data_IF_699036180827
#
_entry.id   IF_699036180827
#
_cell.length_a   1.000
_cell.length_b   1.000
_cell.length_c   1.000
_cell.angle_alpha   90.00
_cell.angle_beta   90.00
_cell.angle_gamma   90.00
#
_symmetry.space_group_name_H-M   'P 1'
#
loop_
_entity.id
_entity.type
_entity.pdbx_description
1 polymer ?
#
# COMPACT_ATOMS: atom_id res chain seq x y z
N UNK A 1 -20.46 -22.72 24.87
CA UNK A 1 -20.27 -22.26 24.08
C UNK A 1 -20.11 -22.39 22.64
N UNK A 2 -21.39 -22.58 21.55
CA UNK A 2 -21.09 -22.97 20.06
C UNK A 2 -19.45 -22.46 19.29
N UNK A 3 -19.25 -23.91 18.88
CA UNK A 3 -17.99 -23.42 17.91
C UNK A 3 -17.89 -21.86 17.09
N UNK A 4 -19.49 -21.71 16.18
CA UNK A 4 -18.90 -20.34 15.92
C UNK A 4 -19.42 -19.18 16.48
N UNK A 5 -19.33 -19.14 18.04
CA UNK A 5 -19.36 -17.63 18.85
C UNK A 5 -18.00 -17.98 19.45
N UNK A 6 -17.24 -18.92 19.75
CA UNK A 6 -15.98 -18.77 20.00
C UNK A 6 -15.01 -18.16 18.95
N UNK A 7 -15.51 -18.72 17.35
CA UNK A 7 -14.63 -18.49 15.92
C UNK A 7 -14.79 -16.53 15.97
N UNK A 8 -16.14 -16.70 16.39
CA UNK A 8 -16.07 -14.49 15.91
C UNK A 8 -15.77 -14.24 17.25
N UNK A 9 -15.43 -14.50 18.27
CA UNK A 9 -15.20 -13.52 19.58
C UNK A 9 -13.44 -13.79 19.31
N UNK A 10 -12.84 -14.74 18.76
CA UNK A 10 -11.19 -14.89 18.47
C UNK A 10 -10.62 -13.75 16.97
N UNK A 11 -11.88 -14.04 16.07
CA UNK A 11 -11.57 -12.61 15.28
C UNK A 11 -11.74 -11.46 15.80
N UNK A 12 -12.80 -10.70 16.42
CA UNK A 12 -12.60 -9.51 16.82
C UNK A 12 -11.79 -9.46 17.96
N UNK A 13 -11.23 -10.43 18.69
CA UNK A 13 -9.76 -10.11 19.60
C UNK A 13 -8.34 -10.00 18.83
N UNK A 14 -8.83 -10.67 17.65
CA UNK A 14 -7.54 -10.30 16.19
C UNK A 14 -7.13 -9.04 15.68
N UNK A 15 -9.12 -8.51 15.45
CA UNK A 15 -8.78 -7.45 15.07
C UNK A 15 -8.58 -6.08 15.65
N UNK A 16 -9.02 -5.78 16.56
CA UNK A 16 -9.04 -4.85 18.29
C UNK A 16 -7.31 -5.32 18.26
N UNK A 17 -6.58 -6.35 18.16
CA UNK A 17 -4.89 -5.64 18.33
C UNK A 17 -4.53 -6.01 17.20
N UNK A 18 -4.71 -6.26 16.09
CA UNK A 18 -4.62 -5.26 14.39
C UNK A 18 -4.63 -3.90 14.72
N UNK A 19 -5.95 -3.41 15.01
CA UNK A 19 -6.46 -2.04 14.87
C UNK A 19 -5.26 -1.55 15.90
N UNK A 20 -5.37 -1.55 17.22
CA UNK A 20 -4.40 -0.99 18.29
C UNK A 20 -3.19 -1.33 17.86
N UNK A 21 -2.50 -2.73 17.49
CA UNK A 21 -0.57 -2.26 16.92
C UNK A 21 -0.65 -1.35 15.95
N UNK A 22 -1.52 -0.96 14.41
CA UNK A 22 -1.31 0.33 13.49
C UNK A 22 -1.38 0.98 14.69
N UNK A 23 -1.96 1.58 15.33
CA UNK A 23 -1.92 3.13 15.69
C UNK A 23 -0.61 2.90 16.90
N UNK A 24 -0.72 2.38 17.21
CA UNK A 24 1.19 2.11 18.19
C UNK A 24 2.42 1.97 17.19
N UNK A 25 2.27 1.26 15.76
CA UNK A 25 3.16 1.53 14.86
C UNK A 25 3.40 2.83 14.37
N UNK A 26 2.02 3.34 14.03
CA UNK A 26 2.15 4.66 13.53
C UNK A 26 2.66 5.62 14.33
N UNK A 27 2.05 5.66 15.40
CA UNK A 27 2.95 6.91 16.29
C UNK A 27 3.87 6.60 16.56
N UNK A 28 4.89 5.18 17.45
CA UNK A 28 5.90 5.48 17.51
C UNK A 28 7.51 4.53 16.72
N UNK A 29 6.29 3.82 15.67
CA UNK A 29 7.19 2.83 14.18
C UNK A 29 7.60 1.62 15.41
N UNK A 30 8.34 1.06 14.43
CA UNK A 30 8.62 -0.94 15.34
C UNK A 30 9.41 -0.45 15.85
N UNK A 31 10.63 -0.12 16.09
CA UNK A 31 11.54 0.19 17.23
C UNK A 31 10.79 0.19 18.84
N UNK A 32 10.48 1.29 18.89
CA UNK A 32 10.20 1.99 19.54
C UNK A 32 8.93 1.20 20.66
N UNK A 33 7.86 0.24 19.69
CA UNK A 33 6.58 -0.11 19.68
C UNK A 33 6.89 -1.14 20.65
N UNK A 34 5.76 -1.55 21.74
CA UNK A 34 5.90 -2.78 22.28
C UNK A 34 5.19 -3.81 22.47
N UNK A 35 4.91 -5.10 22.50
CA UNK A 35 4.15 -5.96 22.62
C UNK A 35 2.75 -5.51 23.98
N UNK A 36 2.81 -5.29 25.13
CA UNK A 36 2.58 -4.99 26.22
C UNK A 36 1.94 -3.84 25.68
N UNK A 37 2.42 -2.79 25.21
CA UNK A 37 1.15 -1.31 24.93
C UNK A 37 0.67 -1.32 24.62
N UNK A 38 0.87 -2.49 23.01
CA UNK A 38 -0.31 -3.10 22.37
C UNK A 38 -1.41 -3.98 22.68
N UNK A 39 -1.03 -4.79 23.69
CA UNK A 39 -1.93 -5.89 23.83
C UNK A 39 -2.80 -4.32 25.18
N UNK A 40 -2.16 -3.87 25.90
CA UNK A 40 -2.97 -2.79 26.68
C UNK A 40 -4.18 -2.03 25.95
N UNK A 41 -3.37 -1.53 24.76
CA UNK A 41 -4.58 -0.20 24.15
C UNK A 41 -5.79 -1.34 23.19
N UNK A 42 -5.62 -3.19 23.57
CA UNK A 42 -6.67 -3.63 22.71
C UNK A 42 -6.99 -3.83 24.05
N UNK A 43 -6.74 -3.64 25.06
CA UNK A 43 -7.50 -4.65 25.94
C UNK A 43 -7.51 -5.82 26.12
N UNK A 44 -6.14 -6.52 25.87
CA UNK A 44 -6.12 -7.92 25.64
C UNK A 44 -4.58 -8.37 26.57
N UNK A 45 -5.27 -9.22 27.46
CA UNK A 45 -3.62 -9.70 28.27
C UNK A 45 -2.68 -10.38 27.58
N UNK A 46 -1.19 -10.36 28.16
CA UNK A 46 -0.07 -11.13 27.54
C UNK A 46 -0.05 -12.59 26.43
N UNK A 47 -1.33 -13.19 27.79
CA UNK A 47 -1.22 -14.78 27.61
C UNK A 47 -2.18 -14.89 25.72
N UNK A 48 -3.42 -14.30 25.85
CA UNK A 48 -4.03 -14.02 24.33
C UNK A 48 -3.04 -13.65 23.25
N UNK A 49 -2.32 -13.19 23.62
CA UNK A 49 -1.60 -11.77 22.39
C UNK A 49 -0.54 -12.95 21.78
N UNK A 50 0.27 -13.25 22.59
CA UNK A 50 1.15 -13.95 22.06
C UNK A 50 0.61 -15.63 21.81
N UNK A 51 -0.57 -15.70 21.60
CA UNK A 51 -1.55 -16.72 21.32
C UNK A 51 -1.81 -16.31 19.38
N UNK A 52 -2.14 -15.46 19.38
CA UNK A 52 -2.37 -14.57 17.75
C UNK A 52 -1.03 -14.36 16.84
N UNK A 53 0.11 -13.87 17.82
CA UNK A 53 1.23 -13.21 17.11
C UNK A 53 2.72 -13.99 18.05
N UNK A 54 3.86 -14.38 16.86
CA UNK A 54 4.57 -15.33 17.47
C UNK A 54 5.43 -14.13 18.38
N UNK A 55 5.71 -12.67 17.78
CA UNK A 55 6.66 -11.56 18.00
C UNK A 55 6.12 -10.38 17.52
N UNK A 56 7.04 -9.67 17.90
CA UNK A 56 6.41 -8.06 17.06
C UNK A 56 6.58 -7.91 15.63
N UNK A 57 7.50 -9.01 14.96
CA UNK A 57 7.70 -8.82 13.89
C UNK A 57 6.56 -9.70 12.79
N UNK A 58 5.65 -10.42 13.61
CA UNK A 58 4.89 -11.08 12.42
C UNK A 58 3.38 -10.77 12.87
N UNK A 59 3.52 -9.74 14.35
CA UNK A 59 2.00 -8.44 14.21
C UNK A 59 2.29 -7.53 13.16
N UNK A 60 3.62 -6.96 13.38
CA UNK A 60 3.76 -5.99 12.13
C UNK A 60 3.74 -6.35 11.07
N UNK A 61 4.40 -7.44 10.12
CA UNK A 61 4.06 -8.17 9.44
C UNK A 61 2.20 -8.01 8.97
N UNK A 62 1.43 -8.47 9.75
CA UNK A 62 -0.07 -8.91 9.72
C UNK A 62 -0.68 -7.46 9.49
N UNK A 63 -0.08 -6.26 10.27
CA UNK A 63 -0.37 -4.98 10.02
C UNK A 63 -0.24 -4.28 8.93
N UNK A 64 0.72 -5.25 8.27
CA UNK A 64 1.46 -4.19 6.83
C UNK A 64 0.70 -4.86 5.71
N UNK A 65 0.02 -6.30 6.06
CA UNK A 65 -0.85 -6.79 4.97
C UNK A 65 -2.19 -5.92 4.69
N UNK A 66 -2.74 -5.82 5.97
CA UNK A 66 -4.18 -4.96 5.71
C UNK A 66 -3.74 -3.96 5.44
N UNK A 67 -3.03 -3.06 5.19
CA UNK A 67 -2.51 -1.53 4.71
C UNK A 67 -2.16 -2.06 3.27
N UNK A 68 -1.42 -2.85 2.87
CA UNK A 68 -1.40 -3.15 1.57
C UNK A 68 -2.68 -3.59 0.76
N UNK A 69 -3.20 -4.33 1.61
CA UNK A 69 -5.12 -4.45 0.74
C UNK A 69 -6.02 -3.81 1.04
N UNK A 70 -5.93 -2.82 1.75
CA UNK A 70 -6.53 -1.16 1.87
C UNK A 70 -5.91 -0.47 0.38
N UNK A 71 -5.05 -0.26 0.66
CA UNK A 71 -4.26 0.57 -0.46
C UNK A 71 -4.61 0.10 -1.69
N UNK A 72 -4.85 -1.18 -1.75
CA UNK A 72 -5.14 -1.71 -3.13
C UNK A 72 -6.36 -1.33 -3.69
N UNK A 73 -7.18 -0.93 -2.12
CA UNK A 73 -8.95 -1.14 -2.49
C UNK A 73 -8.91 0.50 -3.04
N UNK A 74 -8.07 1.47 -2.08
CA UNK A 74 -8.48 2.84 -2.28
C UNK A 74 -7.73 2.95 -3.78
N UNK A 75 -6.74 2.45 -4.65
CA UNK A 75 -6.36 2.84 -5.95
C UNK A 75 -7.30 2.14 -6.63
N UNK A 76 -8.29 1.48 -6.72
CA UNK A 76 -9.31 0.30 -7.50
C UNK A 76 -10.56 1.93 -7.41
N UNK A 77 -10.43 1.94 -6.24
CA UNK A 77 -11.31 2.89 -5.31
C UNK A 77 -11.35 4.19 -6.74
N UNK A 78 -10.17 4.78 -6.46
CA UNK A 78 -9.59 5.87 -6.65
C UNK A 78 -9.59 6.16 -8.85
N UNK A 79 -9.42 5.10 -9.16
CA UNK A 79 -9.60 4.87 -10.84
C UNK A 79 -10.88 5.11 -10.64
N UNK A 80 -11.37 4.43 -10.45
CA UNK A 80 -13.28 4.60 -10.75
C UNK A 80 -13.61 5.71 -10.49
N UNK A 81 -13.05 6.85 -9.85
CA UNK A 81 -13.94 7.97 -9.18
C UNK A 81 -13.02 9.12 -10.11
N UNK A 82 -12.44 8.52 -10.62
CA UNK A 82 -11.11 9.85 -11.53
C UNK A 82 -11.45 9.43 -12.78
N UNK A 83 -11.79 8.46 -13.61
CA UNK A 83 -12.20 7.77 -15.00
C UNK A 83 -13.45 7.76 -14.88
N UNK A 84 -14.01 8.34 -16.49
CA UNK A 84 -15.63 7.95 -16.90
C UNK A 84 -15.64 6.32 -16.91
N UNK A 85 -17.03 6.24 -17.04
CA UNK A 85 -17.64 4.79 -17.34
C UNK A 85 -17.27 4.26 -19.14
N UNK A 86 -15.89 3.27 -18.94
CA UNK A 86 -15.81 3.62 -20.53
C UNK A 86 -14.20 3.51 -21.09
N UNK A 87 -13.50 4.35 -19.95
CA UNK A 87 -12.07 4.90 -20.27
C UNK A 87 -11.13 4.34 -20.43
N UNK A 88 -10.21 4.67 -21.61
CA UNK A 88 -9.11 3.84 -21.76
C UNK A 88 -8.15 3.05 -20.78
N UNK A 89 -7.50 2.51 -21.05
CA UNK A 89 -6.58 1.70 -19.98
C UNK A 89 -5.63 2.83 -19.49
N UNK A 90 -4.98 3.72 -20.41
CA UNK A 90 -4.10 4.34 -20.16
C UNK A 90 -4.59 5.32 -19.01
N UNK A 91 -5.80 5.78 -19.47
CA UNK A 91 -6.51 7.11 -18.17
C UNK A 91 -6.43 6.45 -16.83
N UNK A 92 -6.56 4.85 -16.84
CA UNK A 92 -6.96 4.32 -15.73
C UNK A 92 -5.29 4.17 -15.27
N UNK A 93 -4.27 4.32 -16.26
CA UNK A 93 -2.76 3.91 -15.17
C UNK A 93 -2.67 5.24 -14.77
N UNK A 94 -3.02 6.06 -14.94
CA UNK A 94 -2.89 7.38 -14.42
C UNK A 94 -3.54 7.94 -13.40
N UNK A 95 -4.92 7.80 -13.46
CA UNK A 95 -5.88 7.79 -11.81
C UNK A 95 -5.21 6.86 -11.67
N UNK A 96 -4.93 5.38 -11.75
CA UNK A 96 -3.91 4.34 -10.62
C UNK A 96 -3.14 5.13 -10.14
N UNK A 97 -1.93 5.89 -10.48
CA UNK A 97 -1.04 6.68 -9.85
C UNK A 97 -0.88 7.63 -9.48
N UNK A 98 -1.88 8.40 -9.42
CA UNK A 98 -2.82 9.21 -8.85
C UNK A 98 -3.17 9.16 -7.50
N UNK A 99 -4.08 7.98 -7.15
CA UNK A 99 -4.80 7.11 -6.19
C UNK A 99 -3.81 6.79 -5.71
N UNK A 100 -2.80 6.15 -5.90
CA UNK A 100 -1.45 5.84 -5.12
C UNK A 100 -0.56 6.85 -4.22
N UNK A 101 0.07 8.02 -4.94
CA UNK A 101 0.37 9.21 -4.38
C UNK A 101 -0.45 9.57 -3.36
N UNK A 102 -2.06 9.81 -3.36
CA UNK A 102 -3.22 9.95 -2.31
C UNK A 102 -2.96 9.27 -1.23
N UNK A 103 -3.37 8.09 -1.68
CA UNK A 103 -3.08 7.78 -0.26
C UNK A 103 -1.73 7.61 0.30
N UNK A 104 -0.57 7.71 -0.20
CA UNK A 104 0.44 8.02 0.36
C UNK A 104 0.62 9.12 1.31
N UNK A 105 -0.68 9.69 1.47
CA UNK A 105 -0.39 11.06 2.56
C UNK A 105 -1.33 10.41 3.83
N UNK A 106 -1.94 8.99 3.92
CA UNK A 106 -2.09 8.20 4.96
C UNK A 106 -0.98 8.31 5.99
N UNK A 107 -0.91 8.54 7.41
CA UNK A 107 0.05 8.70 7.62
C UNK A 107 0.57 7.00 8.48
N UNK A 108 -0.14 5.80 8.32
CA UNK A 108 0.13 4.63 8.76
C UNK A 108 0.98 3.99 7.03
N UNK A 109 0.10 4.29 5.79
CA UNK A 109 0.75 4.40 4.75
C UNK A 109 2.16 4.31 4.56
N UNK A 110 2.29 6.08 5.08
CA UNK A 110 4.12 6.29 5.20
C UNK A 110 5.07 5.41 6.31
N UNK A 111 4.48 5.64 6.87
CA UNK A 111 5.11 4.97 8.17
C UNK A 111 5.47 3.26 8.46
N UNK A 112 4.52 2.56 8.11
CA UNK A 112 4.68 1.15 8.13
C UNK A 112 4.68 1.05 6.90
N UNK A 113 3.79 1.08 5.63
CA UNK A 113 4.60 0.75 4.17
C UNK A 113 5.45 1.10 3.50
N UNK A 114 5.89 2.30 3.90
CA UNK A 114 6.65 3.10 2.91
C UNK A 114 8.67 3.31 3.47
N UNK A 115 8.33 3.27 4.80
CA UNK A 115 9.47 3.78 5.47
C UNK A 115 10.32 2.31 6.57
N UNK A 116 9.14 1.84 6.86
CA UNK A 116 9.85 0.67 8.08
C UNK A 116 9.26 -0.79 7.34
N UNK A 117 8.63 -0.81 6.45
CA UNK A 117 8.52 -2.49 6.02
C UNK A 117 9.65 -3.26 5.50
N UNK A 118 9.94 -2.03 4.44
CA UNK A 118 11.70 -2.60 3.63
C UNK A 118 12.25 -2.63 4.89
N UNK A 119 12.59 -2.07 5.89
CA UNK A 119 13.44 -2.46 6.30
C UNK A 119 13.37 -4.05 7.89
N UNK A 120 12.45 -3.67 8.27
CA UNK A 120 12.19 -4.65 9.46
C UNK A 120 11.54 -5.87 8.39
N UNK A 121 10.68 -5.76 7.15
CA UNK A 121 10.32 -7.45 6.34
C UNK A 121 11.55 -7.76 5.68
N UNK A 122 11.83 -6.86 4.77
CA UNK A 122 13.27 -7.37 4.19
C UNK A 122 12.62 -7.50 2.47
N UNK A 123 13.33 -8.65 2.54
CA UNK A 123 12.54 -9.31 1.21
C UNK A 123 11.12 -10.05 1.51
N UNK A 124 10.51 -10.03 2.61
CA UNK A 124 9.21 -10.26 2.63
C UNK A 124 8.33 -9.64 2.44
N UNK A 125 8.44 -8.14 2.31
CA UNK A 125 7.64 -6.93 1.74
C UNK A 125 7.46 -7.23 0.76
N UNK A 126 8.70 -6.94 -0.49
CA UNK A 126 8.32 -7.11 -1.80
C UNK A 126 7.94 -8.49 -2.29
N UNK A 127 7.76 -9.60 -1.66
CA UNK A 127 6.96 -10.80 -1.54
C UNK A 127 5.35 -10.32 -2.10
N UNK A 128 5.09 -10.38 -0.77
CA UNK A 128 4.06 -9.35 -0.19
C UNK A 128 3.26 -8.20 -0.81
N UNK A 129 4.27 -7.58 -1.43
CA UNK A 129 4.10 -6.55 -2.44
C UNK A 129 3.67 -6.78 -3.78
N UNK A 130 4.19 -8.10 -4.25
CA UNK A 130 4.23 -8.99 -5.50
C UNK A 130 2.82 -8.96 -5.71
N UNK A 131 2.52 -9.68 -4.40
CA UNK A 131 0.81 -10.59 -4.70
C UNK A 131 -0.06 -9.42 -4.65
N UNK A 132 -0.11 -8.00 -4.38
CA UNK A 132 -0.98 -7.29 -4.20
C UNK A 132 -1.00 -5.95 -5.13
N UNK A 133 0.38 -5.30 -5.04
CA UNK A 133 0.10 -3.88 -5.69
C UNK A 133 0.96 -4.50 -7.10
N UNK A 134 1.75 -5.11 -7.11
CA UNK A 134 2.25 -5.36 -8.86
C UNK A 134 1.65 -5.61 -9.32
N UNK A 135 0.34 -6.59 -9.45
CA UNK A 135 -0.17 -7.47 -10.16
C UNK A 135 -1.55 -6.64 -10.60
N UNK A 136 -2.00 -5.31 -10.00
CA UNK A 136 -2.70 -4.04 -10.58
C UNK A 136 -1.83 -3.08 -11.31
N UNK A 137 -0.81 -2.93 -10.86
CA UNK A 137 0.60 -1.78 -12.19
C UNK A 137 1.03 -2.99 -13.69
N UNK A 138 1.06 -4.21 -13.28
CA UNK A 138 0.92 -5.01 -14.81
C UNK A 138 -0.27 -5.25 -15.71
N UNK A 139 -1.42 -5.11 -14.90
CA UNK A 139 -3.03 -5.75 -15.32
C UNK A 139 -2.92 -4.30 -16.07
N UNK A 140 -3.20 -3.29 -15.31
CA UNK A 140 -2.85 -1.69 -15.97
C UNK A 140 -2.49 -2.01 -17.50
N UNK A 141 -0.94 -1.86 -16.81
CA UNK A 141 -0.20 -1.86 -18.03
C UNK A 141 -0.58 -2.87 -19.23
N UNK A 142 -0.85 -3.93 -19.35
CA UNK A 142 -1.04 -5.17 -20.33
C UNK A 142 -1.93 -4.29 -21.03
N UNK A 143 -3.50 -3.74 -20.24
CA UNK A 143 -4.51 -3.43 -21.41
C UNK A 143 -4.22 -1.94 -21.83
N UNK A 144 -3.07 -1.20 -21.02
CA UNK A 144 -2.90 -0.06 -22.01
C UNK A 144 -1.69 0.00 -23.56
N UNK A 145 -1.25 -1.40 -23.25
CA UNK A 145 -0.79 -1.85 -24.59
C UNK A 145 -1.75 -2.16 -25.19
N UNK A 146 -2.51 -3.34 -25.00
CA UNK A 146 -3.51 -4.42 -25.93
C UNK A 146 -4.71 -3.03 -26.22
N UNK A 147 -4.62 -1.97 -25.78
CA UNK A 147 -5.56 -0.77 -27.00
C UNK A 147 -4.64 0.07 -27.38
N UNK A 148 -3.47 0.26 -27.41
CA UNK A 148 -2.40 0.63 -28.49
C UNK A 148 -1.90 1.97 -27.15
N UNK A 149 -2.48 2.10 -26.12
CA UNK A 149 -2.14 3.59 -25.44
C UNK A 149 -0.48 3.70 -25.58
N UNK A 150 -0.25 2.29 -25.11
CA UNK A 150 1.60 2.70 -24.45
C UNK A 150 2.38 1.56 -26.00
N UNK A 151 3.49 1.80 -26.13
CA UNK A 151 3.77 1.03 -26.96
C UNK A 151 4.14 -0.48 -26.63
N UNK A 152 3.89 -1.20 -27.33
CA UNK A 152 4.51 -2.63 -26.75
C UNK A 152 6.05 -2.94 -26.40
N UNK A 153 5.77 -3.73 -25.07
CA UNK A 153 7.32 -3.57 -24.49
C UNK A 153 6.97 -4.30 -23.50
N UNK A 154 8.66 -5.38 -23.18
CA UNK A 154 8.37 -6.11 -21.72
C UNK A 154 7.84 -5.58 -20.19
N UNK A 155 6.61 -5.99 -20.16
CA UNK A 155 5.66 -5.67 -18.59
C UNK A 155 6.33 -5.61 -17.37
N UNK A 156 7.06 -6.90 -17.37
CA UNK A 156 7.71 -6.70 -15.44
C UNK A 156 8.91 -6.47 -15.39
N UNK A 157 9.81 -5.54 -16.05
CA UNK A 157 10.85 -4.80 -15.67
C UNK A 157 10.27 -2.87 -15.93
N UNK A 158 8.98 -2.55 -16.45
CA UNK A 158 8.16 -1.44 -16.94
C UNK A 158 7.58 -1.33 -15.71
N UNK A 159 6.87 -2.21 -14.87
CA UNK A 159 6.11 -2.43 -14.01
C UNK A 159 6.79 -2.29 -12.52
N UNK A 160 7.90 -2.46 -12.67
CA UNK A 160 8.62 -2.45 -11.64
C UNK A 160 9.79 -0.84 -11.17
N UNK A 161 9.77 -0.70 -12.86
CA UNK A 161 10.22 0.44 -12.58
C UNK A 161 8.80 1.55 -12.39
N UNK A 162 7.55 1.82 -12.77
CA UNK A 162 6.69 2.50 -12.39
C UNK A 162 6.43 2.16 -10.46
N UNK A 163 6.42 0.89 -10.33
CA UNK A 163 6.55 1.04 -8.52
C UNK A 163 7.34 1.88 -8.19
N UNK A 164 9.11 1.87 -8.80
CA UNK A 164 10.17 2.28 -7.80
C UNK A 164 9.90 3.84 -8.14
N UNK A 165 9.59 4.20 -9.02
CA UNK A 165 8.88 5.69 -9.09
C UNK A 165 7.49 5.86 -8.22
N UNK A 166 6.93 5.44 -7.95
CA UNK A 166 5.60 5.81 -7.49
C UNK A 166 6.00 5.70 -6.00
N UNK A 167 6.91 4.69 -5.34
CA UNK A 167 7.40 4.69 -3.90
C UNK A 167 8.32 5.68 -4.08
N UNK A 168 9.63 5.98 -4.42
CA UNK A 168 10.15 7.11 -4.09
C UNK A 168 9.65 8.15 -4.63
N UNK A 169 8.61 8.32 -5.43
CA UNK A 169 7.40 9.61 -5.00
C UNK A 169 6.33 10.02 -4.03
N UNK A 170 6.34 8.41 -2.92
CA UNK A 170 5.62 8.56 -1.97
C UNK A 170 6.83 9.42 -0.55
N UNK A 171 8.02 8.37 -0.73
CA UNK A 171 8.98 9.14 0.30
C UNK A 171 9.44 10.30 0.44
N UNK A 172 9.51 11.59 -1.22
CA UNK A 172 8.92 12.76 -1.15
C UNK A 172 8.59 12.98 -0.82
N UNK A 173 6.94 12.94 -0.64
CA UNK A 173 5.77 13.42 0.13
C UNK A 173 6.03 13.50 1.16
N UNK A 174 6.52 12.10 2.03
CA UNK A 174 6.17 11.79 3.40
C UNK A 174 7.73 12.39 4.19
N UNK A 175 8.11 13.25 3.19
CA UNK A 175 9.49 13.82 4.05
C UNK A 175 9.09 15.49 3.82
N UNK A 176 8.54 15.61 2.98
CA UNK A 176 8.53 17.18 2.74
C UNK A 176 7.85 18.14 4.09
N UNK A 177 8.14 19.28 3.90
CA UNK A 177 7.38 19.88 4.91
C UNK A 177 5.97 20.07 5.13
N UNK A 178 5.49 20.37 3.31
CA UNK A 178 4.41 20.41 2.94
C UNK A 178 3.94 19.44 2.02
N UNK A 179 2.92 18.41 2.44
CA UNK A 179 2.55 17.77 1.66
C UNK A 179 1.84 17.55 0.40
N UNK A 180 0.71 18.90 0.61
CA UNK A 180 0.31 18.92 -0.20
C UNK A 180 0.87 19.42 -1.76
N UNK A 181 1.76 20.47 -1.11
CA UNK A 181 2.58 21.21 -2.54
C UNK A 181 3.68 19.95 -3.16
N UNK A 182 4.01 18.96 -2.05
CA UNK A 182 5.30 18.21 -2.35
C UNK A 182 4.82 16.67 -3.34
N UNK A 183 2.86 16.72 -3.31
CA UNK A 183 2.33 15.96 -3.88
C UNK A 183 1.76 16.09 -5.39
N UNK A 184 1.35 17.80 -5.48
CA UNK A 184 1.46 18.18 -6.56
C UNK A 184 2.32 18.00 -7.85
N UNK A 185 3.42 18.29 -7.17
CA UNK A 185 4.78 17.93 -7.56
C UNK A 185 5.29 17.42 -8.29
N UNK A 186 5.19 16.35 -7.39
CA UNK A 186 5.57 14.59 -7.59
C UNK A 186 4.46 13.95 -8.74
N UNK A 187 2.79 14.35 -8.26
CA UNK A 187 2.08 13.98 -9.75
C UNK A 187 2.13 14.48 -10.84
N UNK A 188 2.44 15.64 -11.12
CA UNK A 188 3.22 16.51 -12.43
C UNK A 188 4.50 15.64 -13.21
N UNK A 189 5.74 15.33 -11.83
CA UNK A 189 6.49 14.96 -12.36
C UNK A 189 6.25 13.23 -12.88
N UNK A 190 5.78 12.69 -12.37
CA UNK A 190 4.87 11.13 -12.73
C UNK A 190 4.39 10.86 -14.01
N UNK A 191 3.46 12.22 -14.43
CA UNK A 191 2.62 12.45 -15.42
C UNK A 191 3.44 12.29 -16.52
N UNK A 192 4.62 12.87 -16.41
CA UNK A 192 6.01 13.46 -17.25
C UNK A 192 6.24 12.03 -17.77
N UNK A 193 6.69 11.93 -16.43
CA UNK A 193 7.69 10.42 -16.77
C UNK A 193 7.05 9.41 -17.79
N UNK A 194 5.56 9.00 -17.14
CA UNK A 194 4.95 8.10 -17.97
C UNK A 194 4.48 8.20 -19.40
N UNK A 195 4.25 10.02 -19.53
CA UNK A 195 3.88 10.46 -20.92
C UNK A 195 4.55 9.78 -21.86
N UNK A 196 6.21 9.58 -21.45
CA UNK A 196 7.33 9.17 -22.70
C UNK A 196 7.04 7.43 -22.71
N UNK A 197 5.60 6.85 -21.94
CA UNK A 197 5.86 5.34 -23.24
C UNK A 197 4.53 5.56 -24.02
N UNK A 198 4.04 6.53 -24.23
CA UNK A 198 2.98 6.74 -25.13
C UNK A 198 3.79 6.45 -26.58
N UNK A 199 3.33 5.72 -27.71
CA UNK A 199 3.25 6.32 -29.31
C UNK A 199 3.70 7.52 -29.83
N UNK A 200 5.09 7.88 -30.38
CA UNK A 200 5.28 8.53 -30.69
C UNK A 200 3.91 9.37 -31.83
N UNK A 201 3.58 10.57 -31.56
CA UNK A 201 2.53 10.64 -32.72
C UNK A 201 3.76 11.04 -34.17
N UNK A 202 2.61 10.44 -34.99
CA UNK A 202 3.04 10.02 -36.66
C UNK A 202 3.22 11.04 -37.24
#
# INVERSE_FOLDING_TARGET
>A
MSRPAIQRRAEATRRDLLEAARAVFTERGFADASMEEIGERAGVSRGPLYHYFDDKRDLFRAVYLEIEQELAEKVISGVRSRTAPGAGAWEQVHAGNHAFLDAALDPAVQRIEILEAPVVLGSDSRRDFARYGLGLIRSGLQRAIDEGGIEPQPIEPLAHLIRAVLTEGALLIARAEDHAEARAEVGAAVDRLIEGLRPAEA
#
